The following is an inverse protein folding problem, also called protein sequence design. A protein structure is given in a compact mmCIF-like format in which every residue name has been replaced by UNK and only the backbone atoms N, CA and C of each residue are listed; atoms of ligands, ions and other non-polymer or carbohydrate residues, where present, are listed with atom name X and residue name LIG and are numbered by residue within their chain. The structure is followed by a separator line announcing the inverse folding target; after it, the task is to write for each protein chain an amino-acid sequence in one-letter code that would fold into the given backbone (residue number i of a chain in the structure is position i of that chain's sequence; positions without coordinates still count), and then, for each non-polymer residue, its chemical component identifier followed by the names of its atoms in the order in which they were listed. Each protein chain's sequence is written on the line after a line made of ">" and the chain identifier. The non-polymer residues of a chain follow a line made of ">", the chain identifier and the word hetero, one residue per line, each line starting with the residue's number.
data_IF_228745611748
#
_entry.id   IF_228745611748
#
_cell.length_a   1.000
_cell.length_b   1.000
_cell.length_c   1.000
_cell.angle_alpha   90.00
_cell.angle_beta   90.00
_cell.angle_gamma   90.00
#
_symmetry.space_group_name_H-M   'P 1'
#
loop_
_entity.id
_entity.type
_entity.pdbx_description
1 polymer ?
#
# COMPACT_ATOMS: atom_id res chain seq x y z
N UNK A 1 6.68 -19.90 11.73
CA UNK A 1 5.78 -18.18 10.90
C UNK A 1 5.52 -17.88 9.27
N UNK A 2 4.43 -18.21 8.66
CA UNK A 2 4.20 -17.57 7.16
C UNK A 2 4.59 -16.20 7.54
N UNK A 3 4.77 -15.35 5.92
CA UNK A 3 4.93 -14.21 5.72
C UNK A 3 3.58 -13.58 5.98
N UNK A 4 2.07 -14.05 5.14
CA UNK A 4 1.06 -13.94 5.32
C UNK A 4 0.31 -14.28 6.66
N UNK A 5 0.82 -14.99 7.49
CA UNK A 5 0.46 -14.99 9.04
C UNK A 5 1.26 -14.27 9.67
N UNK A 6 2.05 -13.60 9.48
CA UNK A 6 2.94 -13.03 10.32
C UNK A 6 2.01 -11.00 10.00
N UNK A 7 1.69 -10.51 8.22
CA UNK A 7 1.03 -9.88 8.01
C UNK A 7 -0.43 -9.80 8.96
N UNK A 8 -1.17 -11.40 8.65
CA UNK A 8 -2.35 -10.85 9.32
C UNK A 8 -2.41 -10.91 10.87
N UNK A 9 -1.76 -10.94 11.61
CA UNK A 9 -1.26 -11.22 13.22
C UNK A 9 -0.81 -9.22 13.18
N UNK A 10 -0.03 -8.55 12.42
CA UNK A 10 0.00 -7.07 12.20
C UNK A 10 -1.34 -6.57 11.94
N UNK A 11 -2.11 -7.26 11.27
CA UNK A 11 -3.51 -6.13 11.00
C UNK A 11 -4.64 -6.59 11.57
N UNK A 12 -4.80 -7.57 12.64
CA UNK A 12 -5.68 -7.81 13.42
C UNK A 12 -4.95 -6.88 14.62
N UNK A 13 -4.11 -6.82 15.05
CA UNK A 13 -3.44 -6.15 16.37
C UNK A 13 -3.91 -4.48 15.71
N UNK A 14 -3.25 -4.14 14.92
CA UNK A 14 -3.53 -2.74 14.01
C UNK A 14 -5.37 -2.66 13.86
N UNK A 15 -5.89 -3.05 14.25
CA UNK A 15 -7.43 -2.92 14.22
C UNK A 15 -8.05 -2.84 15.24
N UNK A 16 -7.44 -3.44 16.27
CA UNK A 16 -7.61 -3.92 17.68
C UNK A 16 -7.28 -2.52 18.35
N UNK A 17 -6.34 -1.58 17.78
CA UNK A 17 -5.55 -0.65 18.44
C UNK A 17 -6.49 0.49 17.85
N UNK A 18 -6.99 1.18 16.59
CA UNK A 18 -7.96 1.96 15.90
C UNK A 18 -9.03 0.91 14.98
N UNK A 19 -9.93 0.54 15.33
CA UNK A 19 -11.09 0.23 14.19
C UNK A 19 -11.67 1.11 13.70
N UNK A 20 -11.34 2.20 13.85
CA UNK A 20 -12.54 3.29 13.09
C UNK A 20 -11.76 3.28 11.77
N UNK A 21 -10.23 3.34 11.29
CA UNK A 21 -9.40 3.44 9.98
C UNK A 21 -9.11 2.13 9.52
N UNK A 22 -8.68 2.36 8.60
CA UNK A 22 -7.53 0.99 7.66
C UNK A 22 -6.81 0.84 8.37
N UNK A 23 -6.05 -0.45 8.32
CA UNK A 23 -4.81 -0.27 8.85
C UNK A 23 -3.62 0.02 7.38
N UNK A 24 -2.47 -0.01 7.55
CA UNK A 24 -1.32 0.80 7.03
C UNK A 24 -0.18 -0.27 7.91
N UNK A 25 0.26 -0.74 6.36
CA UNK A 25 1.74 -1.45 6.63
C UNK A 25 2.41 -1.55 5.76
N UNK A 26 3.75 -1.30 6.65
CA UNK A 26 5.56 -1.19 5.58
C UNK A 26 5.18 -1.96 4.32
N UNK A 27 5.50 -1.16 3.67
CA UNK A 27 6.07 -2.10 1.87
C UNK A 27 5.83 -3.58 2.08
N UNK A 28 7.13 -3.81 2.33
CA UNK A 28 7.97 -4.88 2.63
C UNK A 28 6.57 -5.59 3.34
N UNK A 29 6.02 -5.48 4.65
CA UNK A 29 5.16 -6.71 5.10
C UNK A 29 4.49 -6.74 4.30
N UNK A 30 3.80 -6.22 3.30
CA UNK A 30 2.68 -6.75 2.48
C UNK A 30 2.82 -7.55 1.55
N UNK A 31 4.34 -6.98 1.01
CA UNK A 31 4.34 -7.83 -0.66
C UNK A 31 5.37 -9.14 -0.57
N UNK A 32 6.05 -9.30 0.88
CA UNK A 32 6.95 -10.47 0.83
C UNK A 32 5.90 -12.09 1.07
N UNK A 33 6.57 -12.68 0.01
CA UNK A 33 5.64 -14.01 -0.13
C UNK A 33 4.34 -13.81 -0.64
N UNK A 34 4.04 -11.92 -1.23
CA UNK A 34 2.71 -12.67 -1.64
C UNK A 34 2.78 -12.83 -3.75
N UNK A 35 2.04 -13.32 -4.18
CA UNK A 35 2.36 -13.92 -5.10
C UNK A 35 0.53 -13.65 -6.22
N UNK A 36 -0.50 -12.83 -5.42
CA UNK A 36 -1.63 -13.13 -5.58
C UNK A 36 -2.07 -11.58 -5.95
N UNK A 37 -2.27 -11.85 -7.55
CA UNK A 37 -2.34 -10.89 -8.59
C UNK A 37 -3.49 -9.53 -8.28
N UNK A 38 -4.07 -10.03 -7.74
CA UNK A 38 -5.38 -9.56 -7.40
C UNK A 38 -6.05 -8.73 -6.14
N UNK A 39 -4.32 -9.14 -5.16
CA UNK A 39 -4.94 -8.35 -3.77
C UNK A 39 -4.74 -7.23 -3.94
N UNK A 40 -4.11 -6.65 -4.99
CA UNK A 40 -3.74 -5.20 -4.93
C UNK A 40 -4.18 -4.67 -6.47
N UNK A 41 -4.95 -3.66 -6.94
CA UNK A 41 -5.08 -2.99 -8.04
C UNK A 41 -5.48 -3.92 -8.95
N UNK A 42 -6.75 -5.07 -8.49
CA UNK A 42 -7.02 -6.50 -8.97
C UNK A 42 -7.96 -5.87 -10.20
N UNK A 43 -8.41 -4.32 -10.37
CA UNK A 43 -9.31 -4.14 -11.91
C UNK A 43 -8.31 -3.53 -13.03
N UNK A 44 -6.60 -3.78 -12.57
CA UNK A 44 -6.15 -3.24 -13.75
C UNK A 44 -4.91 -4.60 -13.90
N UNK A 45 -4.79 -5.52 -13.29
CA UNK A 45 -3.53 -6.26 -13.31
C UNK A 45 -3.97 -7.29 -14.44
N UNK A 46 -4.99 -7.47 -15.25
CA UNK A 46 -5.25 -8.08 -16.52
C UNK A 46 -5.10 -6.74 -17.81
N UNK A 47 -5.27 -5.68 -17.39
CA UNK A 47 -5.45 -4.09 -18.39
C UNK A 47 -4.25 -3.58 -18.48
N UNK A 48 -3.18 -3.82 -18.13
CA UNK A 48 -1.53 -2.88 -18.18
C UNK A 48 -1.16 -3.06 -17.07
N UNK A 49 -1.48 -3.46 -15.69
CA UNK A 49 -0.64 -3.55 -15.03
C UNK A 49 0.22 -4.49 -14.90
N UNK A 50 2.25 -3.61 -14.57
CA UNK A 50 2.81 -5.10 -14.45
C UNK A 50 2.63 -6.15 -13.45
N UNK A 51 2.72 -7.31 -13.67
CA UNK A 51 3.50 -8.02 -12.41
C UNK A 51 2.86 -7.93 -11.35
N UNK A 52 2.62 -8.28 -10.03
CA UNK A 52 2.76 -7.82 -8.49
C UNK A 52 4.25 -7.85 -8.13
N UNK A 53 5.45 -8.59 -8.58
CA UNK A 53 6.87 -8.63 -8.34
C UNK A 53 7.26 -7.83 -9.02
N UNK A 54 7.19 -6.66 -9.97
CA UNK A 54 7.45 -5.98 -10.90
C UNK A 54 7.04 -4.81 -10.49
N UNK A 55 5.51 -4.48 -9.93
CA UNK A 55 4.79 -3.75 -8.92
C UNK A 55 5.79 -3.24 -7.88
N UNK A 56 5.80 -4.17 -6.68
CA UNK A 56 6.90 -4.29 -5.68
C UNK A 56 7.77 -3.62 -6.10
N UNK A 57 8.93 -4.23 -6.91
CA UNK A 57 10.00 -3.63 -7.34
C UNK A 57 10.01 -2.45 -7.37
N UNK A 58 9.06 -1.46 -8.13
CA UNK A 58 8.98 -0.33 -8.86
C UNK A 58 8.69 1.05 -7.10
N UNK A 59 8.29 0.18 -6.65
CA UNK A 59 7.87 0.99 -5.49
C UNK A 59 8.75 0.76 -3.82
N UNK A 60 9.62 -0.61 -4.55
CA UNK A 60 10.91 -0.50 -3.61
C UNK A 60 11.56 0.39 -4.25
N UNK A 61 12.13 0.36 -5.40
CA UNK A 61 12.77 1.73 -5.76
C UNK A 61 12.49 3.01 -5.43
N UNK A 62 11.10 3.94 -5.80
CA UNK A 62 10.46 4.58 -4.97
C UNK A 62 11.12 4.87 -3.41
N UNK A 63 11.03 3.90 -2.75
CA UNK A 63 11.28 3.61 -1.16
C UNK A 63 12.73 4.27 -0.94
N UNK A 64 13.77 3.65 -2.03
CA UNK A 64 15.43 4.03 -1.85
C UNK A 64 15.44 5.43 -2.39
N UNK A 65 15.08 6.39 -2.94
CA UNK A 65 14.78 8.02 -3.05
C UNK A 65 15.41 8.64 -1.78
N UNK A 66 16.29 9.06 -1.95
CA UNK A 66 16.74 10.14 -0.79
C UNK A 66 15.29 11.25 -0.78
N UNK A 67 14.34 11.68 -1.47
CA UNK A 67 13.49 12.34 -1.24
C UNK A 67 12.37 11.79 -0.77
N UNK A 68 12.15 10.39 -0.33
CA UNK A 68 11.12 9.56 0.20
C UNK A 68 11.15 9.43 1.65
N UNK A 69 10.74 9.31 2.49
CA UNK A 69 10.13 9.20 4.01
C UNK A 69 10.32 7.79 3.91
N UNK A 70 9.03 6.64 3.43
CA UNK A 70 9.05 5.97 3.26
C UNK A 70 7.71 5.57 2.20
N UNK A 71 7.26 4.13 2.30
CA UNK A 71 6.10 3.97 1.11
C UNK A 71 5.64 2.32 1.71
N UNK A 72 4.43 3.06 2.35
CA UNK A 72 3.68 1.91 2.95
C UNK A 72 2.59 1.37 1.70
N UNK A 73 1.62 0.41 2.57
CA UNK A 73 0.62 -0.22 1.86
C UNK A 73 -1.01 -0.31 2.45
N UNK A 74 -1.91 0.44 2.12
CA UNK A 74 -3.30 0.89 3.13
C UNK A 74 -3.85 0.08 2.63
N UNK A 75 -4.37 -0.62 3.54
CA UNK A 75 -5.58 -2.17 3.35
C UNK A 75 -7.10 -1.94 3.13
N UNK A 76 -7.16 -2.35 2.04
CA UNK A 76 -8.62 -2.32 1.67
C UNK A 76 -9.68 -2.64 3.13
N UNK A 77 -11.57 -2.16 3.22
CA UNK A 77 -12.27 -2.95 4.03
C UNK A 77 -12.47 -3.96 4.17
N UNK A 78 -12.31 -4.58 2.73
CA UNK A 78 -12.51 -6.67 2.82
C UNK A 78 -11.45 -7.54 3.35
N UNK A 79 -10.07 -6.46 3.74
CA UNK A 79 -9.01 -7.44 4.01
C UNK A 79 -9.15 -8.02 4.98
N UNK A 80 -9.69 -8.32 6.27
CA UNK A 80 -10.34 -9.61 7.10
C UNK A 80 -11.32 -10.58 6.57
N UNK A 81 -11.68 -10.65 5.41
CA UNK A 81 -12.41 -11.84 4.49
C UNK A 81 -10.76 -13.26 4.51
N UNK A 82 -9.67 -12.53 3.95
CA UNK A 82 -8.05 -13.20 4.32
C UNK A 82 -8.07 -14.41 5.62
N UNK A 83 -8.90 -13.91 7.01
CA UNK A 83 -8.83 -14.43 8.36
C UNK A 83 -9.94 -15.88 7.78
N UNK A 84 -10.52 -16.00 6.99
CA UNK A 84 -11.71 -17.01 6.81
C UNK A 84 -11.00 -17.66 5.58
N UNK A 85 -10.51 -17.43 4.85
CA UNK A 85 -9.35 -17.90 3.64
C UNK A 85 -8.27 -18.44 3.49
N UNK A 86 -7.62 -19.66 4.05
CA UNK A 86 -6.06 -19.77 3.58
C UNK A 86 -5.77 -19.31 2.32
N UNK A 87 -6.48 -19.29 1.59
CA UNK A 87 -6.19 -19.35 -0.53
C UNK A 87 -5.98 -17.69 -0.61
N UNK A 88 -6.48 -17.11 0.46
CA UNK A 88 -6.00 -15.28 0.02
C UNK A 88 -5.14 -14.36 0.68
N UNK A 89 -4.83 -13.95 0.52
CA UNK A 89 -4.05 -12.30 0.58
C UNK A 89 -5.20 -11.19 0.94
N UNK A 90 -4.68 -10.68 2.12
CA UNK A 90 -5.31 -9.69 2.60
C UNK A 90 -5.29 -8.59 1.16
N UNK A 91 -6.36 -7.87 1.16
CA UNK A 91 -6.67 -7.08 -0.11
C UNK A 91 -6.29 -5.29 0.44
N UNK A 92 -5.06 -4.92 -0.72
CA UNK A 92 -4.91 -3.50 -0.37
C UNK A 92 -5.58 -2.73 -1.21
N UNK A 93 -5.76 -1.31 -1.13
CA UNK A 93 -6.43 -0.57 -1.27
C UNK A 93 -5.57 0.55 -1.69
N UNK A 94 -4.77 1.06 -1.17
CA UNK A 94 -3.98 2.42 -1.80
C UNK A 94 -2.48 1.70 -1.49
N UNK A 95 -1.60 2.79 -2.24
CA UNK A 95 0.25 2.23 -1.90
C UNK A 95 0.45 4.12 -1.06
N UNK A 96 0.76 4.74 0.10
CA UNK A 96 1.36 5.93 0.78
C UNK A 96 2.67 6.19 0.00
N UNK A 97 2.82 7.16 -0.04
CA UNK A 97 4.39 7.72 -0.15
C UNK A 97 4.50 8.75 0.52
N UNK A 98 5.26 8.71 1.18
CA UNK A 98 5.66 9.83 1.99
C UNK A 98 6.78 10.64 1.40
N UNK A 99 6.81 11.70 0.78
CA UNK A 99 7.68 12.85 0.18
C UNK A 99 8.02 13.95 0.34
N UNK A 100 8.95 14.92 -0.15
CA UNK A 100 9.02 16.01 0.03
C UNK A 100 9.08 16.51 -1.76
N UNK A 101 9.11 15.29 -2.18
CA UNK A 101 8.42 15.91 -3.54
C UNK A 101 7.27 16.42 -4.01
N UNK A 102 7.11 17.16 -4.85
CA UNK A 102 5.86 17.98 -5.52
C UNK A 102 4.94 16.43 -6.31
N UNK A 103 3.70 16.84 -6.65
CA UNK A 103 2.84 16.03 -7.43
C UNK A 103 3.25 15.81 -8.83
N UNK A 104 3.67 16.51 -9.56
CA UNK A 104 3.51 16.31 -11.04
C UNK A 104 4.90 15.02 -10.87
N UNK A 105 6.05 15.29 -10.11
CA UNK A 105 7.04 14.85 -9.68
C UNK A 105 6.54 13.41 -9.44
N UNK A 106 5.78 13.12 -8.24
CA UNK A 106 5.37 11.89 -8.36
C UNK A 106 4.88 11.10 -9.14
N UNK A 107 3.54 12.03 -9.72
CA UNK A 107 3.39 10.81 -11.22
C UNK A 107 3.76 10.44 -11.72
N UNK A 108 5.42 11.17 -11.91
CA UNK A 108 6.56 10.73 -12.99
C UNK A 108 6.89 8.96 -12.84
N UNK A 109 6.71 9.08 -11.08
CA UNK A 109 7.31 7.72 -10.57
C UNK A 109 6.15 6.50 -11.18
N UNK A 110 4.73 6.93 -11.17
CA UNK A 110 3.78 5.97 -11.73
C UNK A 110 3.81 5.58 -12.65
N UNK A 111 4.58 6.27 -13.94
CA UNK A 111 4.24 5.67 -15.43
C UNK A 111 4.42 4.45 -15.55
N UNK A 112 3.50 3.57 -16.13
CA UNK A 112 3.45 2.30 -16.53
C UNK A 112 2.74 1.62 -16.01
N UNK A 113 2.52 2.01 -14.43
CA UNK A 113 2.04 1.63 -13.05
C UNK A 113 0.25 0.97 -13.69
N UNK A 114 0.07 1.97 -14.85
CA UNK A 114 -1.69 1.67 -14.75
C UNK A 114 -2.59 2.29 -13.77
N UNK A 115 -1.87 3.22 -12.84
CA UNK A 115 -2.53 3.89 -11.40
C UNK A 115 -3.58 5.13 -12.34
N UNK A 116 -4.84 5.02 -11.72
CA UNK A 116 -5.59 6.47 -11.84
C UNK A 116 -5.37 7.66 -11.43
N UNK A 117 -4.07 7.73 -10.61
CA UNK A 117 -3.43 8.84 -10.23
C UNK A 117 -3.10 8.32 -8.26
N UNK A 118 -2.39 9.92 -7.91
CA UNK A 118 -2.53 9.47 -6.43
C UNK A 118 -3.19 10.94 -5.79
N UNK A 119 -3.83 10.62 -5.14
CA UNK A 119 -4.73 11.63 -3.76
C UNK A 119 -4.01 12.56 -2.45
N UNK A 120 -3.87 13.24 -2.75
CA UNK A 120 -2.72 14.25 -1.38
C UNK A 120 -3.23 13.76 0.04
N UNK A 121 -2.99 13.43 1.18
CA UNK A 121 -3.24 12.92 2.56
C UNK A 121 -3.63 11.51 2.89
N UNK A 122 -4.35 11.22 3.27
CA UNK A 122 -5.05 9.48 3.96
C UNK A 122 -6.28 9.78 3.13
N UNK A 123 -6.72 8.66 1.98
CA UNK A 123 -8.24 9.13 1.71
C UNK A 123 -9.43 8.57 2.33
N UNK A 124 -8.58 7.47 3.41
CA UNK A 124 -10.33 6.68 4.14
C UNK A 124 -9.49 7.27 5.82
N UNK A 125 -9.26 8.24 6.07
CA UNK A 125 -8.36 9.00 7.22
C UNK A 125 -7.41 8.48 7.89
N UNK A 126 -7.08 9.00 8.81
CA UNK A 126 -5.51 8.10 9.13
C UNK A 126 -5.11 7.55 10.49
N UNK A 127 -4.88 6.01 9.97
CA UNK A 127 -4.79 5.36 11.68
C UNK A 127 -3.78 5.94 12.61
N UNK A 128 -4.14 5.43 13.76
CA UNK A 128 -4.08 5.96 14.86
C UNK A 128 -2.31 5.21 14.42
N UNK A 129 -1.89 4.66 14.34
CA UNK A 129 -0.46 4.07 14.62
C UNK A 129 0.02 3.99 12.56
N UNK A 130 0.07 5.27 11.76
CA UNK A 130 0.13 5.31 10.25
C UNK A 130 1.51 6.22 10.67
N UNK A 131 2.14 6.52 9.72
CA UNK A 131 3.57 6.91 9.61
C UNK A 131 3.14 8.55 9.83
N UNK A 132 3.85 9.52 10.36
CA UNK A 132 3.32 10.55 10.32
C UNK A 132 4.83 11.56 9.77
N UNK A 133 3.96 11.85 8.43
CA UNK A 133 5.15 13.08 7.48
C UNK A 133 6.33 13.86 8.36
N UNK A 134 7.14 13.82 7.88
CA UNK A 134 8.32 14.50 8.36
C UNK A 134 8.01 15.91 7.78
N UNK A 135 8.32 17.05 8.76
CA UNK A 135 8.52 18.39 7.78
C UNK A 135 8.57 18.71 6.79
N UNK A 136 8.03 19.07 6.17
CA UNK A 136 7.98 19.52 4.66
C UNK A 136 7.99 18.61 3.89
N UNK A 137 7.23 17.38 4.27
CA UNK A 137 7.07 15.85 3.63
C UNK A 137 5.75 15.71 3.61
N UNK A 138 4.63 15.22 2.48
CA UNK A 138 3.43 15.07 2.44
C UNK A 138 2.88 13.15 1.90
N UNK A 139 1.93 13.16 2.25
CA UNK A 139 1.23 12.01 1.94
C UNK A 139 0.85 11.98 0.37
N UNK A 140 1.41 11.41 -0.62
CA UNK A 140 0.25 10.91 -1.93
C UNK A 140 0.22 9.18 -1.36
N UNK A 141 -1.42 9.19 -1.99
CA UNK A 141 -1.77 7.98 -2.14
C UNK A 141 -2.16 7.45 -3.54
N UNK A 142 -1.23 6.65 -4.07
CA UNK A 142 -1.88 6.23 -5.23
C UNK A 142 -3.13 5.29 -4.95
N UNK A 143 -3.89 5.10 -6.36
CA UNK A 143 -5.23 4.08 -5.99
C UNK A 143 -5.26 3.87 -7.82
N UNK A 144 -5.97 2.68 -7.78
CA UNK A 144 -6.91 2.28 -9.16
C UNK A 144 -7.90 1.66 -8.90
N UNK A 145 -8.52 2.12 -10.08
CA UNK A 145 -9.88 2.13 -9.91
C UNK A 145 -10.77 1.27 -10.73
#
# INVERSE_FOLDING_TARGET
>A
MTPRMALLQTLEHLDALDPDHLPVVPLDAYFTGNDQEESIAPNQWEFGRPPIGELYARFQAIAARPDVQGVYVGLHQDWGMALEDDTEWPAAENIHILTCADEPTVLSWLDGLESDGASTGWPYGQHAAAPVPAEGFQVFSVFWD
#
